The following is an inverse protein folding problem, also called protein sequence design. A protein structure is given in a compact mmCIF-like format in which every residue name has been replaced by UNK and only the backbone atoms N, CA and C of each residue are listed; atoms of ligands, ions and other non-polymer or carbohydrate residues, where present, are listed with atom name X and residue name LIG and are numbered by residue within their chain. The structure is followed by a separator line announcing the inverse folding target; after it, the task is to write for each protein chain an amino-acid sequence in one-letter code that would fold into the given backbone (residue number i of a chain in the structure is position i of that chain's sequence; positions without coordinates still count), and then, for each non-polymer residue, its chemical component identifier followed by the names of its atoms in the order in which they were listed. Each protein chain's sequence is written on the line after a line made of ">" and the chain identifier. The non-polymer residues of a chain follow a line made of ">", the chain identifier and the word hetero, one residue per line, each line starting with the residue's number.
data_IF_659483102003
#
_entry.id   IF_659483102003
#
_cell.length_a   1.000
_cell.length_b   1.000
_cell.length_c   1.000
_cell.angle_alpha   90.00
_cell.angle_beta   90.00
_cell.angle_gamma   90.00
#
_symmetry.space_group_name_H-M   'P 1'
#
loop_
_entity.id
_entity.type
_entity.pdbx_description
1 polymer ?
#
# COMPACT_ATOMS: atom_id res chain seq x y z
N UNK A 1 15.80 6.81 28.52
CA UNK A 1 15.85 6.36 27.45
C UNK A 1 17.85 6.78 27.45
N UNK A 2 18.64 6.17 26.63
CA UNK A 2 20.24 6.36 26.48
C UNK A 2 19.77 6.74 24.94
N UNK A 3 20.14 7.93 24.02
CA UNK A 3 20.28 8.46 23.10
C UNK A 3 21.84 8.50 22.67
N UNK A 4 22.17 8.08 21.66
CA UNK A 4 23.54 8.68 21.33
C UNK A 4 23.37 9.20 19.54
N UNK A 5 24.06 10.02 19.50
CA UNK A 5 24.03 10.61 18.16
C UNK A 5 25.87 10.46 17.74
N UNK A 6 26.05 10.64 16.35
CA UNK A 6 27.00 10.55 15.81
C UNK A 6 26.80 11.22 14.46
N UNK A 7 28.12 12.06 14.65
CA UNK A 7 28.05 13.06 13.66
C UNK A 7 29.34 13.11 12.52
N UNK A 8 29.16 13.01 11.19
CA UNK A 8 30.40 13.00 10.05
C UNK A 8 30.42 13.99 9.66
N UNK A 9 32.04 14.43 10.16
CA UNK A 9 32.30 15.68 9.19
C UNK A 9 32.98 15.26 7.43
N UNK A 10 32.94 16.34 6.91
CA UNK A 10 33.48 16.42 5.78
C UNK A 10 32.53 15.54 4.25
N UNK A 11 31.32 15.21 4.54
CA UNK A 11 30.01 14.57 3.62
C UNK A 11 30.23 16.18 2.58
N UNK A 12 30.24 15.99 1.37
CA UNK A 12 30.10 17.25 0.57
C UNK A 12 29.03 16.59 -0.11
N UNK A 13 28.02 15.66 -0.12
CA UNK A 13 26.89 15.58 -0.98
C UNK A 13 25.90 14.80 0.11
N UNK A 14 24.70 15.09 -0.13
CA UNK A 14 23.67 13.96 0.65
C UNK A 14 24.00 12.41 0.43
N UNK A 15 24.00 11.44 1.10
CA UNK A 15 24.26 10.34 1.30
C UNK A 15 23.44 9.60 2.14
N UNK A 16 22.93 8.41 1.23
CA UNK A 16 21.64 7.67 1.75
C UNK A 16 22.62 6.19 2.57
N UNK A 17 22.04 6.57 3.80
CA UNK A 17 22.84 5.74 5.11
C UNK A 17 22.74 3.98 4.94
N UNK A 18 23.66 3.46 4.89
CA UNK A 18 23.82 1.92 4.93
C UNK A 18 23.86 1.30 6.49
N UNK A 19 22.93 1.33 7.01
CA UNK A 19 22.99 1.03 8.35
C UNK A 19 22.62 -0.51 8.56
N UNK A 20 23.43 -0.84 9.79
CA UNK A 20 22.97 -2.84 10.05
C UNK A 20 23.48 -3.41 9.10
N UNK A 21 25.01 -3.79 8.37
CA UNK A 21 25.63 -3.61 7.54
C UNK A 21 25.76 -5.47 8.24
N UNK A 22 26.08 -6.83 7.29
CA UNK A 22 26.08 -7.68 7.99
C UNK A 22 25.25 -8.40 9.11
N UNK A 23 24.03 -7.43 9.29
CA UNK A 23 23.00 -8.06 10.12
C UNK A 23 24.07 -7.81 11.63
N UNK A 24 24.57 -6.86 11.79
CA UNK A 24 25.37 -6.50 13.27
C UNK A 24 24.55 -6.49 14.83
N UNK A 25 23.42 -6.25 14.87
CA UNK A 25 22.40 -6.65 15.57
C UNK A 25 21.22 -7.18 15.46
N UNK A 26 20.69 -8.08 16.33
CA UNK A 26 19.53 -8.75 15.78
C UNK A 26 18.23 -7.70 16.73
N UNK A 27 18.27 -6.22 15.94
CA UNK A 27 17.36 -4.97 16.25
C UNK A 27 16.04 -4.87 15.25
N UNK A 28 15.15 -4.15 15.77
CA UNK A 28 14.06 -3.39 14.72
C UNK A 28 14.58 -2.31 14.35
N UNK A 29 15.12 -1.99 13.34
CA UNK A 29 15.29 -0.30 12.97
C UNK A 29 14.31 0.41 12.25
N UNK A 30 14.11 1.52 12.87
CA UNK A 30 13.17 2.55 12.41
C UNK A 30 14.03 3.30 11.70
N UNK A 31 14.25 3.84 10.46
CA UNK A 31 14.25 4.85 9.89
C UNK A 31 13.60 5.81 8.84
N UNK A 32 13.92 7.12 8.45
CA UNK A 32 13.43 8.18 7.38
C UNK A 32 14.11 7.70 6.33
N UNK A 33 14.39 6.44 5.75
CA UNK A 33 14.70 6.25 4.37
C UNK A 33 13.23 6.59 3.43
N UNK A 34 13.71 7.69 2.50
CA UNK A 34 12.89 7.77 1.67
C UNK A 34 12.43 6.36 0.29
N UNK A 35 11.87 6.35 -0.57
CA UNK A 35 11.71 5.97 -1.25
C UNK A 35 12.43 5.61 -2.38
N UNK A 36 13.14 7.29 -3.12
CA UNK A 36 14.16 6.87 -3.71
C UNK A 36 15.58 6.57 -2.65
N UNK A 37 15.78 6.56 -1.61
CA UNK A 37 16.93 6.29 -0.95
C UNK A 37 16.53 4.50 -1.00
N UNK A 38 15.67 4.01 -0.50
CA UNK A 38 15.51 2.36 -0.83
C UNK A 38 16.00 1.91 -2.10
N UNK A 39 15.79 2.65 -3.34
CA UNK A 39 15.88 2.34 -4.77
C UNK A 39 17.67 2.23 -4.62
N UNK A 40 17.75 3.03 -4.21
CA UNK A 40 19.48 3.57 -3.99
C UNK A 40 20.60 2.39 -3.61
N UNK A 41 19.81 2.06 -2.17
CA UNK A 41 20.56 0.99 -1.57
C UNK A 41 20.10 -0.49 -2.13
N UNK A 42 19.38 -0.55 -3.02
CA UNK A 42 18.67 -1.99 -3.66
C UNK A 42 19.67 -1.85 -5.11
N UNK A 43 19.71 -0.76 -5.27
CA UNK A 43 20.74 -0.83 -6.69
C UNK A 43 21.76 -0.58 -6.82
N UNK A 44 22.96 -0.05 -5.48
CA UNK A 44 24.08 0.34 -5.43
C UNK A 44 24.94 -0.20 -4.52
N UNK A 45 23.94 -0.33 -2.87
CA UNK A 45 25.06 -1.33 -1.90
C UNK A 45 25.85 -2.05 -2.11
N UNK A 46 26.63 -2.32 -1.28
CA UNK A 46 27.95 -2.76 -1.41
C UNK A 46 27.53 -4.72 -0.29
N UNK A 47 26.39 -4.01 0.31
CA UNK A 47 26.19 -5.07 1.49
C UNK A 47 24.52 -6.16 1.07
N UNK A 48 24.70 -7.05 0.55
CA UNK A 48 23.56 -7.92 -0.07
C UNK A 48 22.39 -8.15 1.05
N UNK A 49 22.50 -8.08 2.63
CA UNK A 49 21.64 -7.98 3.98
C UNK A 49 20.95 -7.05 3.18
N UNK A 50 21.46 -5.54 3.28
CA UNK A 50 20.59 -4.30 2.99
C UNK A 50 20.02 -4.23 1.56
N UNK A 51 20.46 -5.13 0.45
CA UNK A 51 19.70 -4.74 -0.71
C UNK A 51 19.01 -5.53 -0.38
N UNK A 52 18.92 -6.83 -0.12
CA UNK A 52 17.41 -8.02 0.39
C UNK A 52 16.62 -6.58 1.36
N UNK A 53 17.39 -6.39 2.47
CA UNK A 53 16.33 -5.64 3.24
C UNK A 53 15.35 -4.65 2.44
N UNK A 54 16.28 -3.68 1.55
CA UNK A 54 15.61 -2.25 0.96
C UNK A 54 14.56 -3.36 -0.29
N UNK A 55 14.64 -3.95 -1.05
CA UNK A 55 13.51 -5.20 -1.82
C UNK A 55 12.40 -5.35 -0.86
N UNK A 56 12.58 -5.64 0.08
CA UNK A 56 11.85 -6.08 0.96
C UNK A 56 10.97 -5.31 1.57
N UNK A 57 11.24 -4.15 2.49
CA UNK A 57 10.57 -3.30 2.64
C UNK A 57 9.48 -2.13 1.59
N UNK A 58 9.98 -2.31 -0.06
CA UNK A 58 9.52 -1.80 -1.09
C UNK A 58 8.00 -2.86 -1.41
N UNK A 59 8.65 -4.65 -1.08
CA UNK A 59 7.48 -5.39 -1.27
C UNK A 59 6.24 -4.89 -0.52
N UNK A 60 6.67 -5.06 0.48
CA UNK A 60 5.42 -4.81 1.90
C UNK A 60 4.43 -3.83 1.68
N UNK A 61 5.15 -2.12 0.85
CA UNK A 61 4.60 -1.20 0.57
C UNK A 61 3.83 -1.14 -0.79
N UNK A 62 4.36 -2.47 -1.19
CA UNK A 62 3.67 -2.29 -2.62
C UNK A 62 2.12 -3.64 -2.39
N UNK A 63 2.66 -4.29 -1.62
CA UNK A 63 1.78 -5.72 -0.93
C UNK A 63 0.42 -5.03 -0.65
N UNK A 64 0.49 -3.52 0.30
CA UNK A 64 -0.29 -2.89 0.84
C UNK A 64 -1.08 -2.21 0.39
N UNK A 65 -0.69 -1.52 -1.14
CA UNK A 65 -1.12 -0.94 -1.80
C UNK A 65 -2.48 -2.09 -3.23
N UNK A 66 -1.35 -2.98 -3.58
CA UNK A 66 -2.00 -4.13 -4.03
C UNK A 66 -3.63 -4.50 -3.15
N UNK A 67 -3.51 -4.62 -1.80
CA UNK A 67 -4.45 -5.66 -0.68
C UNK A 67 -5.58 -4.09 -0.83
N UNK A 68 -5.42 -2.67 -0.54
CA UNK A 68 -5.95 -1.65 -0.77
C UNK A 68 -6.88 -1.70 -1.77
N UNK A 69 -5.98 -1.70 -3.46
CA UNK A 69 -6.79 -1.88 -3.91
C UNK A 69 -8.26 -3.16 -4.61
N UNK A 70 -7.10 -4.81 -3.82
CA UNK A 70 -8.42 -5.52 -3.96
C UNK A 70 -9.70 -5.20 -2.82
N UNK A 71 -9.28 -4.22 -1.86
CA UNK A 71 -10.80 -4.45 -1.01
C UNK A 71 -11.72 -3.12 -2.04
N UNK A 72 -10.93 -2.17 -2.46
CA UNK A 72 -11.67 -1.26 -3.17
C UNK A 72 -12.71 -2.60 -4.35
N UNK A 73 -11.97 -3.11 -5.35
CA UNK A 73 -12.85 -4.29 -6.01
C UNK A 73 -13.73 -4.95 -5.38
N UNK A 74 -13.36 -4.92 -4.01
CA UNK A 74 -14.62 -5.86 -3.90
C UNK A 74 -15.98 -5.07 -3.32
N UNK A 75 -15.75 -4.00 -2.99
CA UNK A 75 -16.77 -3.16 -2.81
C UNK A 75 -17.59 -2.48 -3.33
N UNK A 76 -17.07 -2.54 -5.05
CA UNK A 76 -17.30 -2.10 -6.11
C UNK A 76 -18.20 -3.64 -6.92
N UNK A 77 -17.58 -4.91 -6.64
CA UNK A 77 -18.26 -6.08 -6.92
C UNK A 77 -19.48 -6.31 -6.41
N UNK A 78 -19.53 -6.20 -5.02
CA UNK A 78 -20.58 -6.34 -4.25
C UNK A 78 -22.01 -5.43 -4.52
N UNK A 79 -21.81 -4.64 -5.71
CA UNK A 79 -22.74 -3.42 -6.10
C UNK A 79 -24.02 -4.30 -7.14
N UNK A 80 -23.27 -5.56 -7.79
CA UNK A 80 -23.76 -6.13 -9.09
C UNK A 80 -24.43 -7.67 -8.92
N UNK A 81 -25.87 -7.41 -8.99
CA UNK A 81 -27.02 -8.48 -9.50
C UNK A 81 -27.64 -9.68 -8.08
N UNK A 82 -29.13 -9.00 -7.87
CA UNK A 82 -29.89 -10.02 -7.55
C UNK A 82 -30.45 -10.71 -8.68
N UNK A 83 -30.12 -12.37 -8.75
CA UNK A 83 -31.11 -13.07 -9.03
C UNK A 83 -30.73 -14.75 -8.87
N UNK A 84 -31.58 -15.75 -8.12
CA UNK A 84 -31.76 -17.06 -8.23
C UNK A 84 -32.48 -17.37 -8.49
N UNK A 85 -32.77 -18.75 -8.50
CA UNK A 85 -33.05 -19.73 -7.28
C UNK A 85 -32.49 -21.26 -8.21
N UNK A 86 -32.51 -21.98 -6.70
CA UNK A 86 -32.33 -23.09 -6.73
C UNK A 86 -31.43 -24.47 -7.31
N UNK A 87 -30.59 -25.43 -7.23
CA UNK A 87 -31.03 -25.92 -4.83
C UNK A 87 -29.80 -27.28 -5.43
N UNK A 88 -29.25 -26.98 -3.84
CA UNK A 88 -28.29 -28.77 -3.68
C UNK A 88 -27.30 -27.78 -2.94
N UNK A 89 -27.37 -29.00 -1.60
CA UNK A 89 -26.72 -28.78 -0.64
C UNK A 89 -25.28 -28.50 -0.21
N UNK A 90 -24.75 -27.30 0.15
CA UNK A 90 -23.28 -27.27 0.56
C UNK A 90 -23.41 -25.48 1.27
N UNK A 91 -22.72 -25.98 2.51
CA UNK A 91 -22.55 -24.65 3.47
C UNK A 91 -23.10 -23.28 3.14
N UNK A 92 -24.07 -23.13 3.63
CA UNK A 92 -24.77 -21.62 3.14
C UNK A 92 -24.23 -20.15 3.90
N UNK A 93 -23.17 -19.70 3.27
CA UNK A 93 -22.55 -18.47 3.26
C UNK A 93 -23.71 -17.65 3.14
N UNK A 94 -24.15 -16.71 4.68
CA UNK A 94 -24.86 -15.64 4.15
C UNK A 94 -24.78 -15.02 2.87
N UNK A 95 -25.33 -14.65 2.29
CA UNK A 95 -25.36 -13.55 1.17
C UNK A 95 -26.15 -12.47 1.49
N UNK A 96 -25.47 -11.52 2.05
CA UNK A 96 -26.21 -10.15 2.06
C UNK A 96 -26.51 -9.64 0.80
N UNK A 97 -27.52 -9.27 0.61
CA UNK A 97 -28.37 -8.72 -0.52
C UNK A 97 -28.50 -7.00 -0.37
N UNK A 98 -27.57 -6.40 -0.35
CA UNK A 98 -27.39 -5.08 -0.85
C UNK A 98 -28.65 -4.69 -1.63
N UNK A 99 -29.71 -3.96 -1.23
CA UNK A 99 -31.04 -3.49 -2.64
C UNK A 99 -30.34 -2.01 -2.76
N UNK A 100 -29.12 -1.48 -4.02
CA UNK A 100 -29.16 -0.20 -4.18
C UNK A 100 -30.57 0.45 -5.07
N UNK A 101 -30.69 1.30 -5.17
CA UNK A 101 -31.85 2.33 -5.69
C UNK A 101 -31.06 2.54 -7.06
N UNK A 102 -31.15 2.19 -8.23
CA UNK A 102 -30.19 3.20 -9.27
C UNK A 102 -30.81 4.31 -9.80
N UNK A 103 -31.76 4.74 -9.16
CA UNK A 103 -32.16 5.80 -9.87
C UNK A 103 -31.59 6.99 -8.71
N UNK A 104 -31.71 6.59 -7.55
CA UNK A 104 -30.63 7.36 -6.78
C UNK A 104 -29.16 8.12 -7.37
N UNK A 105 -28.73 6.81 -7.60
CA UNK A 105 -27.26 6.92 -8.16
C UNK A 105 -26.80 7.88 -9.20
N UNK A 106 -28.32 7.50 -10.26
CA UNK A 106 -27.70 8.39 -11.57
C UNK A 106 -27.91 9.89 -11.14
N UNK A 107 -29.06 10.26 -10.59
CA UNK A 107 -29.72 11.78 -10.48
C UNK A 107 -28.01 11.88 -9.19
N UNK A 108 -27.70 11.57 -8.83
CA UNK A 108 -26.48 12.15 -7.86
C UNK A 108 -25.06 12.25 -8.91
N UNK A 109 -25.05 11.32 -10.03
CA UNK A 109 -23.99 11.26 -10.81
C UNK A 109 -24.24 12.34 -11.85
N UNK A 110 -25.58 13.17 -12.02
CA UNK A 110 -26.04 14.11 -12.83
C UNK A 110 -25.60 15.24 -12.27
N UNK A 111 -26.13 15.52 -11.28
CA UNK A 111 -25.73 16.76 -10.23
C UNK A 111 -24.13 16.90 -10.05
N UNK A 112 -23.52 15.69 -10.03
CA UNK A 112 -22.01 15.77 -9.97
C UNK A 112 -21.06 16.60 -11.30
N UNK A 113 -21.79 16.06 -12.73
CA UNK A 113 -21.19 16.41 -13.93
C UNK A 113 -21.86 17.73 -14.44
N UNK A 114 -22.72 18.99 -13.97
CA UNK A 114 -23.40 19.61 -14.36
C UNK A 114 -22.69 20.67 -13.45
N UNK A 115 -21.50 20.70 -12.76
CA UNK A 115 -21.40 21.68 -11.39
C UNK A 115 -19.80 22.26 -12.22
N UNK A 116 -19.21 22.13 -13.23
CA UNK A 116 -17.63 22.23 -13.66
C UNK A 116 -17.34 22.59 -15.42
N UNK A 117 -18.40 23.23 -15.56
CA UNK A 117 -18.20 23.90 -17.13
C UNK A 117 -18.22 25.48 -16.89
N UNK A 118 -18.01 25.88 -16.97
CA UNK A 118 -18.02 27.30 -16.96
C UNK A 118 -16.88 27.73 -15.86
N UNK A 119 -16.24 28.55 -17.14
CA UNK A 119 -15.13 29.68 -16.85
C UNK A 119 -13.66 29.93 -15.86
#
# INVERSE_FOLDING_TARGET
>A
MKEKEFVFNDVSERSTPSILRGFSAPIRLESDLTDRDLHLLLAHDSDEFNRIMSCGRKYSEMKDEIEACKVQMDLMEGSTSSSKPEGSSSAKKKKKVLKVDIDQIKKKNEELFEGNGGN
#
